data_IF_524872829036
#
_entry.id   IF_524872829036
#
_cell.length_a   1.000
_cell.length_b   1.000
_cell.length_c   1.000
_cell.angle_alpha   90.00
_cell.angle_beta   90.00
_cell.angle_gamma   90.00
#
_symmetry.space_group_name_H-M   'P 1'
#
loop_
_entity.id
_entity.type
_entity.pdbx_description
1 polymer ?
#
# COMPACT_ATOMS: atom_id res chain seq x y z
N UNK A 1 -0.89 6.97 38.98
CA UNK A 1 -0.82 6.88 37.19
C UNK A 1 -1.09 8.32 36.67
N UNK A 2 0.41 8.42 36.16
CA UNK A 2 0.85 9.61 35.35
C UNK A 2 0.25 10.14 34.59
N UNK A 3 -0.20 11.24 34.34
CA UNK A 3 -1.16 12.15 32.84
C UNK A 3 -0.58 13.57 32.63
N UNK A 4 -0.36 14.02 31.57
CA UNK A 4 0.53 15.40 30.94
C UNK A 4 -0.60 15.93 30.88
N UNK A 5 -0.28 17.43 31.48
CA UNK A 5 -1.62 18.06 31.15
C UNK A 5 -0.97 19.76 30.72
N UNK A 6 -2.06 20.21 29.65
CA UNK A 6 -1.78 21.26 28.43
C UNK A 6 -2.82 22.43 28.89
N UNK A 7 -2.72 23.00 29.46
CA UNK A 7 -3.39 24.39 29.56
C UNK A 7 -3.23 25.79 28.84
N UNK A 8 -4.02 26.11 27.82
CA UNK A 8 -4.12 27.00 26.81
C UNK A 8 -5.34 28.41 27.80
N UNK A 9 -6.00 29.09 27.29
CA UNK A 9 -6.86 30.02 27.63
C UNK A 9 -8.22 29.86 27.27
N UNK A 10 -8.36 28.75 26.39
CA UNK A 10 -9.70 28.05 26.26
C UNK A 10 -9.77 26.94 27.02
N UNK A 11 -9.20 26.27 27.86
CA UNK A 11 -9.44 25.69 28.75
C UNK A 11 -8.16 24.87 29.71
N UNK A 12 -8.61 23.43 30.13
CA UNK A 12 -7.30 22.60 29.97
C UNK A 12 -7.62 21.12 29.50
N UNK A 13 -6.66 20.67 28.92
CA UNK A 13 -6.62 19.39 28.28
C UNK A 13 -5.85 18.45 29.00
N UNK A 14 -6.55 17.08 29.41
CA UNK A 14 -5.28 16.01 30.06
C UNK A 14 -5.38 15.13 29.27
N UNK A 15 -3.63 14.20 29.32
CA UNK A 15 -3.83 13.22 28.02
C UNK A 15 -3.00 12.70 29.16
N UNK A 16 -3.23 10.88 28.97
CA UNK A 16 -2.81 9.88 29.90
C UNK A 16 -2.46 9.12 28.79
N UNK A 17 -0.75 8.48 29.24
CA UNK A 17 -0.43 7.05 28.23
C UNK A 17 -0.62 5.73 28.70
N UNK A 18 -1.81 5.02 28.29
CA UNK A 18 -1.39 3.75 29.15
C UNK A 18 -1.02 2.56 28.36
N UNK A 19 -0.53 2.77 27.22
CA UNK A 19 0.58 1.48 26.61
C UNK A 19 1.21 1.99 25.65
N UNK A 20 2.64 1.96 25.63
CA UNK A 20 3.64 2.26 24.48
C UNK A 20 4.48 0.95 24.18
N UNK A 21 4.18 0.91 22.53
CA UNK A 21 5.02 -0.16 21.90
C UNK A 21 6.53 0.20 21.66
N UNK A 22 7.44 -0.83 21.43
CA UNK A 22 8.34 -0.58 21.52
C UNK A 22 9.02 -0.63 19.87
N UNK A 23 10.29 -0.25 19.39
CA UNK A 23 10.25 -0.68 17.99
C UNK A 23 10.61 -2.23 17.86
N UNK A 24 10.14 -2.88 16.75
CA UNK A 24 9.73 -3.71 16.54
C UNK A 24 9.11 -5.10 17.03
N UNK A 25 8.08 -4.21 17.86
CA UNK A 25 6.74 -4.96 18.40
C UNK A 25 6.10 -4.63 17.14
N UNK A 26 5.06 -5.87 17.29
CA UNK A 26 3.91 -6.34 16.23
C UNK A 26 2.87 -4.84 16.15
N UNK A 27 2.75 -4.04 15.13
CA UNK A 27 2.02 -2.75 15.01
C UNK A 27 0.90 -3.40 15.29
N UNK A 28 -0.19 -2.29 15.79
CA UNK A 28 -1.92 -2.61 15.83
C UNK A 28 -2.24 -2.80 14.41
N UNK A 29 -3.65 -3.35 13.95
CA UNK A 29 -4.04 -3.82 12.92
C UNK A 29 -4.34 -2.34 12.24
N UNK A 30 -5.07 -1.94 13.09
CA UNK A 30 -5.92 -0.72 12.38
C UNK A 30 -4.59 0.63 11.97
N UNK A 31 -3.58 0.32 12.28
CA UNK A 31 -2.45 0.96 11.45
C UNK A 31 -1.67 0.43 10.34
N UNK A 32 -1.72 -0.89 10.50
CA UNK A 32 -0.66 -1.42 9.17
C UNK A 32 -2.32 -2.00 8.34
N UNK A 33 -3.33 -1.61 8.36
CA UNK A 33 -4.43 -2.01 7.53
C UNK A 33 -4.61 -1.44 6.10
N UNK A 34 -4.49 0.01 6.53
CA UNK A 34 -4.48 0.42 5.53
C UNK A 34 -3.25 0.37 3.94
N UNK A 35 -2.08 0.14 4.44
CA UNK A 35 -0.94 -0.47 4.08
C UNK A 35 -1.14 -1.20 3.17
N UNK A 36 -1.26 -2.68 4.24
CA UNK A 36 -1.47 -3.60 3.78
C UNK A 36 -2.37 -3.87 2.42
N UNK A 37 -3.55 -2.85 2.31
CA UNK A 37 -4.59 -2.92 1.50
C UNK A 37 -4.03 -3.13 0.13
N UNK A 38 -3.27 -1.24 0.30
CA UNK A 38 -2.56 -0.79 -0.87
C UNK A 38 -1.48 -1.94 -1.28
N UNK A 39 -0.83 -2.35 -0.49
CA UNK A 39 0.41 -3.26 -1.06
C UNK A 39 -0.69 -4.42 -2.16
N UNK A 40 -1.39 -5.47 -1.83
CA UNK A 40 -1.93 -6.09 -2.07
C UNK A 40 -3.20 -5.93 -3.60
N UNK A 41 -3.44 -4.34 -3.51
CA UNK A 41 -4.19 -3.54 -4.87
C UNK A 41 -2.89 -3.74 -5.55
N UNK A 42 -1.54 -2.67 -5.07
CA UNK A 42 -0.89 -2.60 -6.84
C UNK A 42 0.00 -4.16 -6.80
N UNK A 43 -0.02 -4.95 -6.31
CA UNK A 43 0.28 -6.45 -6.73
C UNK A 43 -0.77 -6.79 -7.71
N UNK A 44 -2.34 -7.07 -6.98
CA UNK A 44 -3.07 -7.39 -8.35
C UNK A 44 -3.25 -6.48 -9.71
N UNK A 45 -2.59 -5.09 -9.96
CA UNK A 45 -2.62 -4.21 -10.83
C UNK A 45 -1.61 -4.48 -11.73
N UNK A 46 -0.36 -5.01 -10.81
CA UNK A 46 0.70 -5.09 -11.83
C UNK A 46 0.81 -6.67 -12.54
N UNK A 47 0.17 -7.50 -11.67
CA UNK A 47 -0.41 -8.86 -12.41
C UNK A 47 -1.33 -8.59 -13.40
N UNK A 48 -2.39 -7.93 -13.35
CA UNK A 48 -3.35 -7.49 -14.53
C UNK A 48 -2.57 -7.03 -15.52
N UNK A 49 -1.63 -6.19 -15.46
CA UNK A 49 -0.90 -5.79 -16.74
C UNK A 49 -0.15 -6.50 -17.34
N UNK A 50 0.56 -7.45 -16.63
CA UNK A 50 1.66 -8.56 -17.08
C UNK A 50 0.63 -9.42 -18.26
N UNK A 51 -0.63 -9.82 -17.23
CA UNK A 51 -1.57 -11.13 -17.84
C UNK A 51 -2.10 -10.53 -19.29
N UNK A 52 -2.74 -9.13 -19.18
CA UNK A 52 -2.96 -8.55 -20.51
C UNK A 52 -1.98 -8.35 -21.22
N UNK A 53 -0.59 -7.73 -21.35
CA UNK A 53 0.74 -7.67 -22.22
C UNK A 53 0.80 -9.47 -22.98
N UNK A 54 0.66 -9.98 -22.17
CA UNK A 54 1.36 -11.48 -22.25
C UNK A 54 -0.07 -12.36 -23.36
N UNK A 55 -1.23 -11.58 -23.37
CA UNK A 55 -2.74 -12.45 -24.03
C UNK A 55 -2.66 -11.38 -25.48
N UNK A 56 -2.25 -9.95 -25.44
CA UNK A 56 -2.51 -9.26 -26.47
C UNK A 56 -1.09 -10.04 -27.21
N UNK A 57 0.02 -10.19 -26.64
CA UNK A 57 1.16 -11.00 -27.35
C UNK A 57 1.01 -12.00 -27.80
N UNK A 58 0.08 -13.60 -27.41
CA UNK A 58 0.07 -14.41 -27.72
C UNK A 58 -0.87 -14.41 -28.90
N UNK A 59 -2.00 -13.42 -29.10
CA UNK A 59 -3.27 -13.29 -29.97
C UNK A 59 -2.67 -12.36 -30.84
N UNK A 60 -1.42 -11.62 -31.25
CA UNK A 60 -0.77 -11.49 -32.34
C UNK A 60 -0.32 -12.11 -32.49
N UNK A 61 0.34 -12.81 -32.23
CA UNK A 61 1.59 -14.12 -32.62
C UNK A 61 0.27 -15.16 -33.28
N UNK A 62 -0.23 -15.82 -32.58
CA UNK A 62 -1.72 -16.55 -33.54
C UNK A 62 -2.02 -16.11 -34.88
N UNK A 63 -2.66 -14.44 -34.45
CA UNK A 63 -3.33 -14.29 -36.32
C UNK A 63 -2.49 -13.50 -37.03
N UNK A 64 -1.08 -14.09 -36.57
CA UNK A 64 -0.16 -12.92 -37.34
C UNK A 64 -0.39 -11.68 -37.61
N UNK A 65 -0.75 -10.92 -36.21
CA UNK A 65 -1.01 -9.53 -36.81
C UNK A 65 0.09 -8.63 -35.76
N UNK A 66 1.26 -9.07 -36.46
CA UNK A 66 2.38 -8.23 -36.12
C UNK A 66 3.19 -7.47 -36.99
N UNK A 67 4.18 -6.65 -37.13
CA UNK A 67 5.30 -6.12 -38.27
C UNK A 67 6.44 -6.07 -37.39
N UNK A 68 8.23 -6.92 -37.82
CA UNK A 68 9.05 -6.96 -37.54
C UNK A 68 9.95 -5.74 -37.87
N UNK A 69 10.17 -4.71 -36.67
CA UNK A 69 10.69 -4.01 -37.01
C UNK A 69 12.85 -4.46 -36.81
N UNK A 70 13.83 -4.53 -38.19
CA UNK A 70 14.87 -4.65 -37.94
C UNK A 70 15.47 -3.45 -37.94
N UNK A 71 16.00 -2.93 -36.85
CA UNK A 71 17.13 -1.65 -36.40
C UNK A 71 17.66 -1.82 -37.79
N UNK A 72 18.11 -0.77 -39.03
CA UNK A 72 18.82 -0.69 -39.54
C UNK A 72 19.96 0.02 -38.51
#
# INVERSE_FOLDING_TARGET
>A
SNFTQLQDSLGVYLVKIEDILLTNDIAPLIYVEPTIKQIILNKRKLELIKNLERDITKDALKNKKFEIYTNQ
#
